data_IF_637365937324
#
_entry.id   IF_637365937324
#
_cell.length_a   1.000
_cell.length_b   1.000
_cell.length_c   1.000
_cell.angle_alpha   90.00
_cell.angle_beta   90.00
_cell.angle_gamma   90.00
#
_symmetry.space_group_name_H-M   'P 1'
#
loop_
_entity.id
_entity.type
_entity.pdbx_description
1 polymer ?
#
# COMPACT_ATOMS: atom_id res chain seq x y z
N UNK A 1 -47.42 14.65 -26.14
CA UNK A 1 -48.50 14.53 -25.58
C UNK A 1 -48.31 13.01 -25.05
N UNK A 2 -48.07 12.43 -23.71
CA UNK A 2 -48.15 13.00 -22.26
C UNK A 2 -47.42 12.64 -21.14
N UNK A 3 -46.54 12.92 -20.40
CA UNK A 3 -46.00 12.41 -19.24
C UNK A 3 -47.40 12.98 -18.31
N UNK A 4 -47.34 12.66 -17.04
CA UNK A 4 -46.21 11.62 -15.70
C UNK A 4 -47.44 11.20 -14.91
N UNK A 5 -46.83 10.32 -14.52
CA UNK A 5 -47.37 10.13 -12.72
C UNK A 5 -46.32 9.60 -11.54
N UNK A 6 -45.44 10.02 -10.81
CA UNK A 6 -45.80 10.11 -9.56
C UNK A 6 -45.68 9.46 -8.72
N UNK A 7 -44.42 9.41 -7.48
CA UNK A 7 -44.05 8.61 -6.35
C UNK A 7 -45.30 8.56 -5.20
N UNK A 8 -45.33 7.89 -4.21
CA UNK A 8 -45.28 8.34 -2.88
C UNK A 8 -44.18 8.01 -1.72
N UNK A 9 -43.87 8.55 -1.16
CA UNK A 9 -43.08 8.15 0.39
C UNK A 9 -44.19 7.93 1.34
N UNK A 10 -43.10 7.19 2.40
CA UNK A 10 -44.19 7.08 3.53
C UNK A 10 -43.52 8.28 4.63
N UNK A 11 -44.24 8.90 5.64
CA UNK A 11 -44.37 9.58 6.52
C UNK A 11 -43.24 9.44 8.08
N UNK A 12 -43.06 10.31 8.44
CA UNK A 12 -42.23 10.68 9.72
C UNK A 12 -43.42 10.48 10.40
N UNK A 13 -43.11 9.70 12.41
CA UNK A 13 -44.05 9.70 12.94
C UNK A 13 -43.36 10.22 14.24
N UNK A 14 -43.76 11.36 14.81
CA UNK A 14 -43.21 11.38 16.17
C UNK A 14 -43.91 10.80 17.37
N UNK A 15 -43.68 10.48 18.21
CA UNK A 15 -43.74 10.70 19.84
C UNK A 15 -42.59 10.20 20.73
N UNK A 16 -41.92 10.36 22.02
CA UNK A 16 -42.79 11.84 22.69
C UNK A 16 -43.47 10.94 23.79
N UNK A 17 -42.46 10.89 25.03
CA UNK A 17 -42.60 10.23 26.61
C UNK A 17 -41.36 10.25 26.77
N UNK A 18 -41.59 11.69 27.91
CA UNK A 18 -40.62 11.73 29.39
C UNK A 18 -40.91 11.47 29.93
N UNK A 19 -40.33 10.18 30.94
CA UNK A 19 -40.53 10.12 32.39
C UNK A 19 -39.91 10.75 33.26
N UNK A 20 -40.92 11.13 34.44
CA UNK A 20 -40.09 12.14 35.48
C UNK A 20 -40.20 11.52 36.37
N UNK A 21 -39.35 11.42 37.61
CA UNK A 21 -39.59 11.78 38.85
C UNK A 21 -40.49 10.93 40.02
N UNK A 22 -39.48 10.44 40.96
CA UNK A 22 -39.59 10.68 42.41
C UNK A 22 -38.36 11.31 43.73
N UNK A 23 -38.68 12.10 43.58
CA UNK A 23 -37.53 12.50 44.93
C UNK A 23 -38.37 12.12 46.24
N UNK A 24 -38.08 11.75 47.41
CA UNK A 24 -38.58 12.73 48.78
C UNK A 24 -37.31 12.66 49.75
N UNK A 25 -37.76 13.36 50.67
CA UNK A 25 -36.63 14.26 51.62
C UNK A 25 -36.02 13.25 52.54
N UNK A 26 -34.95 13.67 52.63
CA UNK A 26 -34.86 13.34 54.40
C UNK A 26 -33.69 14.69 54.78
N UNK A 27 -34.21 15.56 55.84
CA UNK A 27 -33.90 16.83 56.32
C UNK A 27 -33.05 16.52 57.57
N UNK A 28 -31.67 16.75 57.81
CA UNK A 28 -31.49 16.96 59.19
C UNK A 28 -30.09 17.90 58.77
N UNK A 29 -30.25 19.15 59.83
CA UNK A 29 -28.98 19.84 59.86
C UNK A 29 -28.20 19.61 61.42
N UNK A 30 -26.74 19.93 61.23
CA UNK A 30 -26.26 20.49 62.41
C UNK A 30 -24.98 21.47 62.22
N UNK A 31 -25.29 22.34 62.74
CA UNK A 31 -24.38 23.75 62.62
C UNK A 31 -23.00 23.77 63.53
N UNK A 32 -22.48 25.11 62.92
CA UNK A 32 -21.65 25.51 64.22
C UNK A 32 -19.75 25.19 63.63
N UNK A 33 -18.96 26.22 63.44
CA UNK A 33 -19.00 27.50 63.54
C UNK A 33 -17.73 28.39 62.47
N UNK A 34 -17.84 29.38 62.43
CA UNK A 34 -17.51 30.57 61.69
C UNK A 34 -15.75 30.85 62.91
N UNK A 35 -14.59 30.95 62.60
CA UNK A 35 -14.54 32.16 62.87
C UNK A 35 -12.17 31.75 62.50
N UNK A 36 -12.31 33.44 61.73
CA UNK A 36 -11.16 34.06 62.27
C UNK A 36 -9.22 33.53 61.27
N UNK A 37 -9.11 33.78 60.13
CA UNK A 37 -8.51 35.05 60.35
C UNK A 37 -7.24 35.19 61.07
N UNK A 38 -6.06 34.61 61.10
CA UNK A 38 -4.55 34.77 61.40
C UNK A 38 -3.62 34.39 61.34
N UNK A 39 -2.73 35.13 60.55
CA UNK A 39 -1.16 34.70 60.39
C UNK A 39 -0.82 33.95 59.02
N UNK A 40 -0.74 35.33 58.43
CA UNK A 40 -0.01 34.79 57.26
C UNK A 40 1.28 34.99 57.87
N UNK A 41 2.63 34.33 57.38
CA UNK A 41 4.13 34.51 57.70
C UNK A 41 4.66 33.09 58.82
N UNK A 42 4.74 31.92 57.58
CA UNK A 42 6.26 31.03 57.68
C UNK A 42 6.34 30.40 56.28
N UNK A 43 7.43 30.38 55.68
CA UNK A 43 8.15 29.53 55.23
C UNK A 43 7.57 29.20 53.76
N UNK A 44 7.81 30.26 53.11
CA UNK A 44 7.78 30.18 51.19
C UNK A 44 9.44 29.44 50.87
N UNK A 45 9.62 28.87 52.19
CA UNK A 45 11.14 27.69 52.08
C UNK A 45 10.71 26.14 51.25
N UNK A 46 9.59 25.62 51.37
CA UNK A 46 9.10 24.32 51.06
C UNK A 46 8.63 24.54 49.38
N UNK A 47 8.27 25.48 49.07
CA UNK A 47 7.40 25.65 47.63
C UNK A 47 8.64 25.72 46.27
N UNK A 48 9.86 26.28 46.76
CA UNK A 48 11.15 26.33 45.62
C UNK A 48 11.37 25.36 45.16
N UNK A 49 11.58 24.45 46.36
CA UNK A 49 12.12 23.03 45.63
C UNK A 49 11.56 21.92 44.77
N UNK A 50 10.70 22.26 45.04
CA UNK A 50 8.93 21.38 44.21
C UNK A 50 8.56 21.76 42.66
N UNK A 51 8.66 22.81 42.54
CA UNK A 51 8.45 23.96 41.15
C UNK A 51 9.60 23.59 40.33
N UNK A 52 11.20 23.08 40.70
CA UNK A 52 12.56 22.79 40.72
C UNK A 52 12.63 21.48 40.01
N UNK A 53 11.83 20.35 40.32
CA UNK A 53 11.42 19.19 39.99
C UNK A 53 10.72 19.08 39.36
N UNK A 54 9.85 19.44 38.28
CA UNK A 54 8.86 19.65 37.37
C UNK A 54 9.16 19.40 36.13
N UNK A 55 10.71 20.14 35.78
CA UNK A 55 10.62 20.13 34.56
C UNK A 55 11.88 18.96 34.01
N UNK A 56 11.21 18.24 34.27
CA UNK A 56 11.72 16.91 34.00
C UNK A 56 11.45 16.77 32.48
N UNK A 57 12.12 17.04 31.46
CA UNK A 57 11.39 16.98 30.12
C UNK A 57 10.80 15.53 29.93
N UNK A 58 9.19 15.89 29.37
CA UNK A 58 9.46 14.61 28.39
C UNK A 58 10.05 14.82 27.54
N UNK A 59 10.86 13.79 27.63
CA UNK A 59 11.55 12.60 26.73
C UNK A 59 10.72 12.28 26.15
N UNK A 60 9.88 12.04 24.93
CA UNK A 60 8.93 11.07 24.70
C UNK A 60 9.82 10.01 24.42
N UNK A 61 9.79 9.03 25.17
CA UNK A 61 10.25 7.62 24.99
C UNK A 61 9.64 7.22 23.86
N UNK A 62 10.11 6.84 22.75
CA UNK A 62 10.14 5.81 22.10
C UNK A 62 9.90 4.57 21.94
N UNK A 63 8.89 3.57 22.55
CA UNK A 63 9.01 2.65 22.67
C UNK A 63 9.21 1.63 21.66
N UNK A 64 9.88 0.71 21.56
CA UNK A 64 10.68 -0.11 20.36
C UNK A 64 10.19 -1.26 20.41
N UNK A 65 8.82 -1.51 19.93
CA UNK A 65 7.95 -2.88 20.11
C UNK A 65 6.66 -2.50 19.53
N UNK A 66 6.15 -2.42 18.51
CA UNK A 66 4.60 -2.96 18.34
C UNK A 66 4.40 -3.13 16.97
N UNK A 67 4.39 -4.23 16.12
CA UNK A 67 4.10 -4.74 14.70
C UNK A 67 4.96 -4.85 14.02
N UNK A 68 5.64 -5.57 12.96
CA UNK A 68 6.27 -5.68 11.61
C UNK A 68 6.20 -4.06 11.43
N UNK A 69 7.00 -3.33 11.50
CA UNK A 69 7.26 -1.77 11.07
C UNK A 69 8.28 -1.90 9.70
N UNK A 70 7.97 -1.82 9.15
CA UNK A 70 8.51 -1.63 7.42
C UNK A 70 9.08 -0.70 7.93
N UNK A 71 10.42 -0.05 6.99
CA UNK A 71 11.03 1.34 6.82
C UNK A 71 11.26 1.43 5.56
N UNK A 72 10.37 1.98 4.98
CA UNK A 72 10.25 2.64 3.66
C UNK A 72 11.03 3.91 3.55
N UNK A 73 11.95 4.21 3.95
CA UNK A 73 13.60 5.42 3.71
C UNK A 73 14.00 4.83 2.71
N UNK A 74 14.75 5.62 1.69
CA UNK A 74 15.18 5.78 0.73
C UNK A 74 16.53 4.61 1.43
N UNK A 75 17.06 3.66 0.55
CA UNK A 75 18.05 2.92 0.27
C UNK A 75 19.68 3.43 0.72
N UNK A 76 20.16 3.31 1.67
CA UNK A 76 21.55 3.53 1.91
C UNK A 76 23.04 3.25 0.71
N UNK A 77 22.41 2.12 0.13
CA UNK A 77 22.85 1.36 -1.28
C UNK A 77 22.54 1.12 -2.52
N UNK A 78 22.69 1.57 -3.65
CA UNK A 78 22.00 1.23 -4.67
C UNK A 78 21.45 -0.41 -4.90
N UNK A 79 20.04 -0.38 -5.07
CA UNK A 79 19.20 -1.80 -5.31
C UNK A 79 20.32 -2.62 -6.54
N UNK A 80 20.93 -3.91 -6.47
CA UNK A 80 20.51 -4.45 -7.85
C UNK A 80 19.80 -5.06 -7.81
N UNK A 81 19.43 -5.22 -9.25
CA UNK A 81 18.45 -6.39 -9.82
C UNK A 81 19.68 -8.11 -9.84
N UNK A 82 17.90 -8.66 -10.07
CA UNK A 82 19.03 -10.09 -9.76
C UNK A 82 19.79 -10.68 -11.15
N UNK A 83 20.73 -11.25 -11.38
CA UNK A 83 21.50 -11.42 -12.70
C UNK A 83 20.74 -11.95 -13.71
N UNK A 84 19.64 -12.92 -13.70
CA UNK A 84 18.49 -13.51 -14.68
C UNK A 84 17.75 -12.42 -15.03
N UNK A 85 17.57 -11.17 -14.71
CA UNK A 85 16.90 -10.31 -15.18
C UNK A 85 17.61 -9.81 -16.85
N UNK A 86 16.82 -9.21 -18.12
CA UNK A 86 17.43 -9.22 -18.70
C UNK A 86 18.12 -8.70 -19.20
N UNK A 87 19.81 -8.81 -19.75
CA UNK A 87 20.24 -7.61 -20.56
C UNK A 87 19.90 -7.26 -21.97
N UNK A 88 19.13 -5.97 -21.68
CA UNK A 88 18.22 -5.47 -22.90
C UNK A 88 19.02 -4.46 -23.48
N UNK A 89 19.06 -3.95 -24.62
CA UNK A 89 19.31 -3.03 -25.36
C UNK A 89 18.29 -1.87 -25.10
N UNK A 90 17.18 -1.80 -24.53
CA UNK A 90 16.08 -1.30 -24.74
C UNK A 90 15.43 -1.07 -25.79
N UNK A 91 15.63 -2.26 -26.55
CA UNK A 91 14.43 -1.91 -28.04
C UNK A 91 13.20 -3.11 -27.18
N UNK A 92 12.52 -2.90 -26.88
CA UNK A 92 11.23 -3.78 -26.41
C UNK A 92 10.61 -4.63 -27.27
N UNK A 93 10.28 -3.86 -28.60
CA UNK A 93 10.11 -4.94 -29.74
C UNK A 93 11.21 -6.42 -29.83
N UNK A 94 12.33 -5.95 -30.33
CA UNK A 94 13.40 -7.45 -29.83
C UNK A 94 13.35 -7.68 -29.06
N UNK A 95 13.20 -7.22 -27.47
CA UNK A 95 13.15 -8.14 -26.24
C UNK A 95 12.02 -9.20 -26.30
N UNK A 96 10.57 -8.42 -27.18
CA UNK A 96 9.36 -9.48 -26.80
C UNK A 96 9.75 -10.63 -28.14
N UNK A 97 10.37 -10.02 -29.59
CA UNK A 97 10.57 -11.56 -30.02
C UNK A 97 11.74 -12.14 -29.60
N UNK A 98 12.45 -11.70 -28.89
CA UNK A 98 13.35 -12.81 -28.52
C UNK A 98 12.69 -13.83 -27.18
N UNK A 99 11.95 -12.79 -26.50
CA UNK A 99 11.28 -14.09 -25.71
C UNK A 99 10.31 -14.91 -26.41
N UNK A 100 9.19 -14.60 -27.18
CA UNK A 100 8.69 -15.52 -28.23
C UNK A 100 9.27 -16.63 -28.55
N UNK A 101 10.71 -15.79 -29.22
CA UNK A 101 11.66 -17.22 -29.71
C UNK A 101 11.78 -18.24 -28.87
N UNK A 102 12.02 -17.94 -27.57
CA UNK A 102 12.15 -18.72 -26.59
C UNK A 102 10.98 -19.38 -25.93
N UNK A 103 10.09 -19.29 -26.32
CA UNK A 103 8.27 -19.71 -26.07
C UNK A 103 7.99 -19.34 -24.84
N UNK A 104 8.21 -17.82 -24.50
CA UNK A 104 7.94 -17.27 -23.44
C UNK A 104 6.45 -16.68 -24.08
N UNK A 105 5.79 -16.61 -22.62
CA UNK A 105 4.19 -15.68 -22.93
C UNK A 105 3.96 -14.16 -23.44
N UNK A 106 5.53 -13.95 -22.78
CA UNK A 106 5.82 -12.58 -23.00
C UNK A 106 6.70 -11.41 -22.42
N UNK A 107 6.77 -10.22 -22.27
CA UNK A 107 7.79 -9.99 -21.43
C UNK A 107 7.01 -8.69 -19.96
N UNK A 108 7.89 -8.69 -19.15
CA UNK A 108 7.57 -7.89 -18.16
C UNK A 108 8.63 -6.38 -18.03
N UNK A 109 7.83 -5.38 -18.40
CA UNK A 109 9.11 -4.43 -18.05
C UNK A 109 8.47 -3.65 -16.90
N UNK A 110 9.83 -3.78 -16.16
CA UNK A 110 9.66 -3.24 -14.84
C UNK A 110 10.40 -1.91 -14.06
N UNK A 111 10.01 -0.90 -13.55
CA UNK A 111 10.11 0.56 -13.52
C UNK A 111 10.22 0.60 -12.31
N UNK A 112 11.97 1.02 -11.83
CA UNK A 112 12.00 1.06 -10.76
C UNK A 112 12.69 2.27 -10.69
N UNK A 113 13.98 2.42 -9.35
CA UNK A 113 14.91 3.35 -9.12
C UNK A 113 16.16 2.58 -7.86
N UNK A 114 17.03 3.20 -8.25
CA UNK A 114 18.03 2.59 -7.34
C UNK A 114 17.83 2.35 -5.57
N UNK A 115 17.02 3.54 -5.46
CA UNK A 115 17.53 4.05 -4.06
C UNK A 115 15.56 3.80 -3.36
N UNK A 116 15.07 2.51 -3.40
CA UNK A 116 14.10 2.08 -3.31
C UNK A 116 13.31 1.13 -2.49
N UNK A 117 13.05 1.20 -1.18
CA UNK A 117 12.45 0.08 -0.20
C UNK A 117 11.92 -0.92 -1.15
N UNK A 118 10.64 -0.54 -0.89
CA UNK A 118 9.33 -1.54 -1.68
C UNK A 118 10.24 -2.24 -3.16
N UNK A 119 10.71 -1.33 -3.75
CA UNK A 119 11.72 -2.13 -4.98
C UNK A 119 12.75 -3.00 -4.54
N UNK A 120 13.54 -2.72 -3.54
CA UNK A 120 14.03 -3.81 -2.72
C UNK A 120 13.07 -5.23 -2.53
N UNK A 121 12.16 -4.83 -1.49
CA UNK A 121 10.89 -5.79 -1.15
C UNK A 121 10.89 -6.53 -2.31
N UNK A 122 10.30 -6.22 -3.33
CA UNK A 122 9.90 -7.14 -4.99
C UNK A 122 11.32 -7.96 -4.98
N UNK A 123 12.62 -7.70 -5.14
CA UNK A 123 13.61 -8.11 -5.19
C UNK A 123 14.22 -9.36 -4.21
N UNK A 124 13.96 -9.07 -3.19
CA UNK A 124 14.13 -9.69 -1.80
C UNK A 124 13.29 -10.91 -1.72
N UNK A 125 11.87 -10.29 -1.26
CA UNK A 125 10.90 -11.12 -0.86
C UNK A 125 9.98 -11.83 -2.09
N UNK A 126 9.87 -11.31 -3.22
CA UNK A 126 9.17 -11.82 -4.41
C UNK A 126 9.86 -12.93 -5.36
N UNK A 127 11.08 -12.18 -5.90
CA UNK A 127 12.06 -12.88 -6.53
C UNK A 127 12.90 -13.66 -5.91
N UNK A 128 13.00 -13.46 -4.40
CA UNK A 128 13.57 -14.17 -3.27
C UNK A 128 13.25 -15.96 -3.37
N UNK A 129 11.62 -15.74 -3.67
CA UNK A 129 11.19 -16.96 -3.95
C UNK A 129 11.70 -18.08 -5.02
N UNK A 130 11.94 -19.48 -5.08
CA UNK A 130 12.23 -20.20 -5.80
C UNK A 130 10.91 -20.29 -6.99
N UNK A 131 10.01 -20.51 -6.46
CA UNK A 131 8.65 -20.90 -6.99
C UNK A 131 8.63 -19.52 -8.33
N UNK A 132 8.24 -18.24 -7.56
CA UNK A 132 8.06 -16.99 -8.25
C UNK A 132 9.02 -17.19 -9.08
N UNK A 133 10.04 -16.97 -8.81
CA UNK A 133 11.92 -17.00 -9.85
C UNK A 133 11.56 -17.71 -10.79
N UNK A 134 11.48 -19.18 -10.62
CA UNK A 134 11.28 -20.78 -11.81
C UNK A 134 10.26 -19.81 -12.55
N UNK A 135 8.87 -19.55 -12.43
CA UNK A 135 7.90 -19.01 -13.22
C UNK A 135 7.92 -18.16 -14.11
N UNK A 136 8.51 -17.13 -13.42
CA UNK A 136 8.89 -15.81 -13.68
C UNK A 136 9.62 -15.65 -14.72
N UNK A 137 10.70 -16.85 -15.00
CA UNK A 137 11.97 -17.06 -16.05
C UNK A 137 11.42 -17.96 -17.10
N UNK A 138 10.62 -19.16 -16.56
CA UNK A 138 9.78 -20.22 -17.59
C UNK A 138 8.80 -19.13 -18.71
N UNK A 139 8.13 -18.30 -18.18
CA UNK A 139 6.95 -17.53 -18.91
C UNK A 139 7.49 -15.82 -19.35
N UNK A 140 8.43 -15.18 -18.91
CA UNK A 140 8.57 -14.10 -19.48
C UNK A 140 10.07 -13.71 -19.46
N UNK A 141 10.61 -12.76 -20.04
CA UNK A 141 11.59 -11.55 -19.63
C UNK A 141 11.44 -10.74 -18.78
N UNK A 142 12.35 -10.49 -18.16
CA UNK A 142 11.94 -8.86 -17.19
C UNK A 142 13.11 -7.29 -17.92
N UNK A 143 12.62 -6.56 -18.49
CA UNK A 143 13.08 -5.72 -18.74
C UNK A 143 13.32 -4.33 -17.64
N UNK A 144 14.44 -4.18 -17.30
CA UNK A 144 14.20 -2.95 -16.25
C UNK A 144 14.45 -1.93 -16.69
N UNK A 145 13.44 -0.63 -16.11
CA UNK A 145 13.41 1.06 -16.61
C UNK A 145 13.98 1.20 -15.49
N UNK A 146 15.13 2.49 -14.97
CA UNK A 146 15.38 3.36 -14.06
C UNK A 146 14.45 4.70 -14.52
N UNK A 147 13.26 4.78 -13.99
CA UNK A 147 12.17 5.81 -13.74
C UNK A 147 13.07 7.25 -14.00
N UNK A 148 14.46 7.26 -13.51
CA UNK A 148 15.61 8.62 -13.69
C UNK A 148 16.31 8.89 -14.60
N UNK A 149 16.47 7.05 -15.45
CA UNK A 149 17.40 7.28 -16.54
C UNK A 149 17.19 7.88 -17.54
N UNK A 150 18.55 8.48 -18.42
CA UNK A 150 18.51 8.74 -19.20
C UNK A 150 19.01 8.00 -20.77
N UNK A 151 18.98 7.10 -20.53
CA UNK A 151 19.53 6.01 -21.91
C UNK A 151 17.99 5.98 -22.95
N UNK A 152 18.39 5.53 -24.08
CA UNK A 152 17.14 5.72 -24.96
C UNK A 152 16.51 4.27 -24.57
N UNK A 153 15.00 4.25 -24.61
CA UNK A 153 14.06 3.10 -25.16
C UNK A 153 13.51 3.16 -26.17
N UNK A 154 13.23 2.34 -27.01
CA UNK A 154 12.30 2.08 -27.57
C UNK A 154 11.75 1.19 -27.18
N UNK A 155 10.22 1.68 -27.66
CA UNK A 155 8.92 1.10 -27.15
C UNK A 155 8.21 0.59 -27.98
N UNK A 156 7.37 -0.60 -27.00
CA UNK A 156 6.15 -1.55 -28.34
C UNK A 156 6.17 -0.91 -29.42
N UNK A 157 5.35 0.39 -29.18
CA UNK A 157 5.08 0.92 -30.71
C UNK A 157 6.24 1.62 -31.82
N UNK A 158 7.41 1.29 -31.22
CA UNK A 158 8.71 1.99 -32.06
C UNK A 158 9.12 3.77 -31.94
N UNK A 159 8.32 4.32 -30.75
CA UNK A 159 8.96 5.22 -30.18
C UNK A 159 10.15 5.10 -29.27
N UNK A 160 10.87 5.79 -29.66
CA UNK A 160 12.07 6.16 -28.81
C UNK A 160 11.90 7.58 -28.23
N UNK A 161 11.98 7.33 -26.55
CA UNK A 161 12.05 8.18 -25.89
C UNK A 161 13.40 7.53 -24.76
N UNK A 162 13.76 9.18 -23.69
CA UNK A 162 14.26 8.55 -22.73
C UNK A 162 13.58 7.61 -21.60
N UNK A 163 14.13 6.84 -20.67
CA UNK A 163 13.54 5.59 -20.16
C UNK A 163 12.62 6.77 -18.95
N UNK A 164 13.25 7.67 -18.40
CA UNK A 164 12.38 8.64 -17.62
C UNK A 164 11.14 9.07 -17.93
N UNK A 165 10.87 9.63 -19.65
CA UNK A 165 10.33 10.02 -20.47
C UNK A 165 9.30 9.45 -20.13
N UNK A 166 9.61 7.89 -20.91
CA UNK A 166 9.14 6.56 -21.39
C UNK A 166 7.98 6.14 -19.86
N UNK A 167 8.30 6.07 -18.37
CA UNK A 167 8.32 6.27 -17.27
C UNK A 167 7.09 6.96 -16.91
N UNK A 168 7.24 8.59 -17.10
CA UNK A 168 6.34 9.28 -17.11
C UNK A 168 5.38 9.26 -18.07
N UNK A 169 5.56 8.91 -19.08
CA UNK A 169 3.93 8.39 -20.64
C UNK A 169 3.39 7.30 -19.85
N UNK A 170 3.91 6.40 -19.01
CA UNK A 170 3.29 5.17 -18.46
C UNK A 170 2.72 5.08 -17.25
N UNK A 171 2.85 6.41 -16.74
CA UNK A 171 2.65 6.89 -15.50
C UNK A 171 2.67 5.66 -14.50
N UNK A 172 4.57 5.18 -14.33
CA UNK A 172 5.18 4.61 -13.98
C UNK A 172 6.40 4.80 -12.81
N UNK A 173 5.98 6.16 -12.41
CA UNK A 173 6.32 7.47 -11.51
C UNK A 173 6.73 6.80 -10.26
N UNK A 174 5.76 5.53 -9.79
CA UNK A 174 5.39 4.92 -8.62
C UNK A 174 6.37 3.64 -8.51
N UNK A 175 7.37 3.46 -7.84
CA UNK A 175 8.02 2.47 -7.61
C UNK A 175 8.11 1.55 -6.65
N UNK A 176 7.86 0.23 -6.90
CA UNK A 176 8.16 -0.95 -8.69
C UNK A 176 6.97 -0.77 -9.24
N UNK A 177 6.77 -0.65 -10.66
CA UNK A 177 5.69 -0.82 -11.17
C UNK A 177 5.90 -2.00 -12.17
N UNK A 178 5.20 -2.49 -12.79
CA UNK A 178 5.22 -3.32 -13.70
C UNK A 178 4.37 -3.08 -14.86
N UNK A 179 4.07 -3.67 -15.93
CA UNK A 179 3.47 -3.28 -17.04
C UNK A 179 3.90 -5.27 -17.78
N UNK A 180 3.35 -5.59 -17.69
CA UNK A 180 2.62 -7.04 -18.68
C UNK A 180 2.68 -7.12 -20.08
N UNK A 181 3.39 -7.39 -21.01
CA UNK A 181 2.83 -7.39 -22.47
C UNK A 181 2.74 -8.24 -23.10
N UNK A 182 1.66 -9.27 -23.56
CA UNK A 182 1.49 -10.15 -23.77
C UNK A 182 2.11 -10.23 -25.25
N UNK A 183 2.03 -11.55 -25.82
CA UNK A 183 2.55 -12.40 -27.28
C UNK A 183 2.19 -11.66 -28.22
N UNK A 184 1.58 -10.46 -28.28
CA UNK A 184 1.13 -9.27 -29.22
C UNK A 184 1.68 -7.77 -28.86
N UNK A 185 2.29 -7.94 -28.31
CA UNK A 185 2.68 -6.44 -27.72
C UNK A 185 1.51 -5.72 -26.84
N UNK A 186 0.56 -6.42 -26.91
CA UNK A 186 -0.24 -5.66 -26.13
C UNK A 186 -0.67 -5.42 -24.32
N UNK A 187 -0.19 -4.39 -23.70
CA UNK A 187 -0.18 -4.52 -22.45
C UNK A 187 -1.51 -5.26 -21.72
N UNK A 188 -1.74 -6.61 -21.37
CA UNK A 188 -2.09 -7.24 -20.29
C UNK A 188 -2.53 -7.08 -19.39
N UNK A 189 -1.44 -6.35 -18.62
CA UNK A 189 -1.87 -6.18 -17.06
C UNK A 189 -0.97 -5.28 -16.71
N UNK A 190 -1.05 -4.45 -15.87
CA UNK A 190 0.14 -3.74 -14.83
C UNK A 190 -0.09 -3.69 -13.75
N UNK A 191 0.70 -4.26 -12.77
CA UNK A 191 0.85 -3.61 -10.85
C UNK A 191 1.73 -2.30 -10.80
N UNK A 192 1.01 -1.42 -9.66
CA UNK A 192 1.42 0.09 -9.14
C UNK A 192 1.55 -0.29 -8.15
N UNK A 193 3.28 -0.70 -7.31
CA UNK A 193 3.44 -0.63 -6.19
C UNK A 193 3.68 -1.89 -5.94
N UNK A 194 4.05 -2.41 -5.24
CA UNK A 194 4.49 -3.75 -4.35
C UNK A 194 3.41 -4.65 -4.18
N UNK A 195 3.24 -5.82 -4.39
CA UNK A 195 2.38 -6.72 -4.33
C UNK A 195 2.79 -7.97 -3.38
N UNK A 196 2.23 -8.50 -3.09
CA UNK A 196 2.59 -9.73 -1.60
C UNK A 196 2.69 -11.10 -2.42
N UNK A 197 3.66 -11.66 -2.18
CA UNK A 197 3.93 -12.65 -3.04
C UNK A 197 2.61 -14.15 -3.37
N UNK A 198 1.54 -13.85 -2.69
CA UNK A 198 0.28 -14.54 -3.27
C UNK A 198 -0.29 -13.77 -4.21
N UNK A 199 -0.93 -12.17 -4.44
CA UNK A 199 -0.94 -11.55 -5.41
C UNK A 199 -0.30 -11.74 -6.49
N UNK A 200 1.06 -11.98 -6.00
CA UNK A 200 2.39 -11.63 -7.43
C UNK A 200 2.70 -12.62 -8.25
N UNK A 201 2.42 -14.11 -7.35
CA UNK A 201 1.94 -15.03 -8.19
C UNK A 201 0.89 -15.26 -9.29
N UNK A 202 -0.72 -14.73 -8.40
CA UNK A 202 -1.42 -14.73 -8.91
C UNK A 202 -1.73 -13.98 -10.45
N UNK A 203 -1.00 -12.39 -10.47
CA UNK A 203 -0.29 -11.63 -11.50
C UNK A 203 0.43 -12.41 -12.22
N UNK A 204 1.26 -13.10 -12.15
CA UNK A 204 2.09 -14.10 -13.44
C UNK A 204 1.12 -14.94 -14.30
N UNK A 205 0.26 -15.58 -13.11
CA UNK A 205 -0.38 -16.39 -13.71
C UNK A 205 -1.84 -16.54 -14.48
N UNK A 206 -2.24 -15.02 -14.22
CA UNK A 206 -3.64 -14.12 -14.60
C UNK A 206 -2.96 -13.73 -15.87
N UNK A 207 -1.47 -13.51 -16.29
CA UNK A 207 -1.12 -13.24 -17.72
C UNK A 207 -0.61 -14.35 -18.51
N UNK A 208 -0.21 -14.84 -17.69
CA UNK A 208 0.66 -16.37 -18.40
C UNK A 208 -0.53 -17.04 -19.36
N UNK A 209 -1.53 -17.40 -18.69
CA UNK A 209 -2.74 -18.46 -19.37
C UNK A 209 -3.87 -17.55 -19.73
N UNK A 210 -3.73 -16.20 -20.26
CA UNK A 210 -4.53 -15.49 -20.98
C UNK A 210 -5.88 -14.91 -19.96
N UNK A 211 -5.86 -15.10 -18.90
CA UNK A 211 -7.04 -14.85 -18.04
C UNK A 211 -7.82 -13.34 -17.99
N UNK A 212 -6.92 -12.41 -18.25
CA UNK A 212 -7.16 -11.37 -18.60
C UNK A 212 -8.15 -10.58 -19.49
N UNK A 213 -8.20 -11.73 -20.79
CA UNK A 213 -9.76 -11.47 -21.26
C UNK A 213 -10.81 -12.05 -21.93
N UNK A 214 -10.90 -12.89 -20.19
CA UNK A 214 -12.08 -13.22 -19.77
C UNK A 214 -12.76 -12.81 -17.87
N UNK A 215 -12.16 -11.92 -16.89
CA UNK A 215 -12.44 -11.73 -15.90
C UNK A 215 -11.20 -10.45 -15.84
N UNK A 216 -11.43 -9.82 -14.71
CA UNK A 216 -10.78 -8.60 -14.06
C UNK A 216 -9.84 -9.60 -13.03
N UNK A 217 -8.66 -9.11 -12.73
CA UNK A 217 -7.55 -9.83 -11.89
C UNK A 217 -8.39 -9.64 -10.29
N UNK A 218 -9.73 -8.54 -9.68
CA UNK A 218 -10.42 -8.98 -8.81
C UNK A 218 -11.01 -10.23 -8.86
N UNK A 219 -11.67 -10.56 -9.37
CA UNK A 219 -12.63 -11.92 -9.97
C UNK A 219 -11.62 -12.89 -9.72
N UNK A 220 -10.54 -13.19 -10.46
CA UNK A 220 -9.66 -14.11 -10.84
C UNK A 220 -8.86 -14.26 -9.39
N UNK A 221 -8.79 -13.53 -8.60
CA UNK A 221 -7.93 -13.36 -6.71
C UNK A 221 -9.35 -14.46 -6.28
N UNK A 222 -10.64 -14.10 -6.20
CA UNK A 222 -11.83 -14.31 -5.71
C UNK A 222 -11.88 -15.51 -6.04
N UNK A 223 -11.81 -16.10 -7.29
CA UNK A 223 -12.36 -17.38 -7.36
C UNK A 223 -10.76 -18.50 -6.58
N UNK A 224 -9.19 -17.69 -6.73
CA UNK A 224 -8.64 -18.15 -6.12
C UNK A 224 -8.77 -18.63 -5.09
N UNK A 225 -9.31 -17.44 -4.28
CA UNK A 225 -9.41 -17.43 -2.46
C UNK A 225 -10.48 -18.46 -2.12
N UNK A 226 -10.95 -18.76 -3.05
CA UNK A 226 -12.53 -20.16 -2.11
C UNK A 226 -11.83 -21.14 -1.55
N UNK A 227 -10.48 -21.63 -2.14
CA UNK A 227 -9.60 -22.64 -1.73
C UNK A 227 -9.21 -22.04 -0.32
N UNK A 228 -9.45 -21.33 -0.07
CA UNK A 228 -8.88 -20.10 1.67
C UNK A 228 -9.93 -20.21 2.43
N UNK A 229 -10.71 -20.70 2.34
CA UNK A 229 -11.91 -20.70 3.70
C UNK A 229 -11.55 -21.90 4.61
N UNK A 230 -11.21 -21.73 5.84
CA UNK A 230 -11.11 -22.85 6.80
C UNK A 230 -12.49 -23.50 7.12
N UNK A 231 -12.72 -24.54 6.88
CA UNK A 231 -13.69 -25.30 7.42
C UNK A 231 -13.27 -25.35 8.70
N UNK A 232 -14.07 -25.11 9.50
CA UNK A 232 -13.91 -25.40 11.16
C UNK A 232 -14.21 -27.09 11.13
N UNK A 233 -13.18 -27.55 11.57
CA UNK A 233 -13.44 -28.76 12.30
C UNK A 233 -13.86 -28.88 13.58
#
# INVERSE_FOLDING_TARGET
>A
MTLPNLVPSPRFISSGSCWHVRITPDNRPSRRGSTAFQQITRIIIAGALITLLHTIAFAQQREPGGAFEFDDLPLQEPLEHPKWFKHSFLDLQEDLNEALAADKKGIIVYFGQHRCAYCKLLMTVNFGQQDITTYTRRNFDIIPIDIWGVDEVTDIDGVTLTEREFALREKTNFTPSLIFYDKNGSEAFRLRGYYPPYKFRAALEYVADDHFRKESFGEFLERGSGALAFEPG
#
